data_IF_375213862040
#
_entry.id   IF_375213862040
#
_cell.length_a   1.000
_cell.length_b   1.000
_cell.length_c   1.000
_cell.angle_alpha   90.00
_cell.angle_beta   90.00
_cell.angle_gamma   90.00
#
_symmetry.space_group_name_H-M   'P 1'
#
loop_
_entity.id
_entity.type
_entity.pdbx_description
1 polymer ?
#
# COMPACT_ATOMS: atom_id res chain seq x y z
N UNK A 1 -16.35 1.25 -23.38
CA UNK A 1 -16.10 2.62 -24.23
C UNK A 1 -14.61 2.21 -24.77
N UNK A 2 -14.84 1.47 -25.85
CA UNK A 2 -13.31 1.31 -27.08
C UNK A 2 -12.54 2.17 -27.51
N UNK A 3 -10.96 2.54 -26.94
CA UNK A 3 -10.38 3.68 -27.18
C UNK A 3 -9.40 2.85 -28.48
N UNK A 4 -9.42 3.81 -29.56
CA UNK A 4 -8.64 3.41 -30.80
C UNK A 4 -7.52 3.82 -30.25
N UNK A 5 -6.66 3.10 -29.72
CA UNK A 5 -5.38 3.05 -29.21
C UNK A 5 -4.61 2.41 -30.44
N UNK A 6 -4.77 3.09 -31.34
CA UNK A 6 -4.46 2.17 -32.83
C UNK A 6 -2.41 1.74 -32.84
N UNK A 7 -2.04 1.18 -33.66
CA UNK A 7 -2.19 0.47 -34.74
C UNK A 7 -3.58 -0.92 -34.60
N UNK A 8 -4.03 -1.67 -35.02
CA UNK A 8 -5.24 -2.61 -35.35
C UNK A 8 -4.99 -3.89 -34.09
N UNK A 9 -3.17 -4.01 -34.10
CA UNK A 9 -2.55 -5.05 -33.42
C UNK A 9 -2.11 -4.90 -31.98
N UNK A 10 -2.61 -3.72 -31.30
CA UNK A 10 -2.43 -3.49 -29.95
C UNK A 10 -3.82 -4.21 -29.19
N UNK A 11 -4.03 -5.35 -28.16
CA UNK A 11 -4.72 -5.56 -27.71
C UNK A 11 -4.78 -4.85 -26.36
N UNK A 12 -6.07 -3.75 -25.96
CA UNK A 12 -6.19 -3.42 -25.12
C UNK A 12 -7.00 -3.92 -23.49
N UNK A 13 -6.55 -4.79 -22.85
CA UNK A 13 -7.11 -4.94 -21.56
C UNK A 13 -7.36 -4.26 -20.69
N UNK A 14 -8.76 -3.76 -20.14
CA UNK A 14 -8.97 -2.87 -19.22
C UNK A 14 -9.86 -4.24 -17.82
N UNK A 15 -8.67 -3.71 -16.77
CA UNK A 15 -8.62 -4.80 -15.99
C UNK A 15 -9.70 -4.32 -14.48
N UNK A 16 -9.68 -2.84 -14.33
CA UNK A 16 -10.59 -2.63 -13.12
C UNK A 16 -10.68 -0.97 -13.73
N UNK A 17 -12.45 -0.78 -13.83
CA UNK A 17 -12.84 0.33 -13.71
C UNK A 17 -14.03 0.74 -12.28
N UNK A 18 -13.14 2.07 -12.05
CA UNK A 18 -13.95 2.19 -10.62
C UNK A 18 -13.84 3.71 -10.54
N UNK A 19 -14.91 4.76 -9.45
CA UNK A 19 -14.88 5.92 -10.05
C UNK A 19 -13.84 6.44 -8.96
N UNK A 20 -13.28 7.70 -9.71
CA UNK A 20 -11.88 7.95 -9.00
C UNK A 20 -12.64 8.97 -7.39
N UNK A 21 -11.96 8.34 -6.43
CA UNK A 21 -12.70 8.95 -5.24
C UNK A 21 -12.99 10.52 -4.50
N UNK A 22 -12.25 11.62 -5.37
CA UNK A 22 -12.16 12.69 -5.99
C UNK A 22 -12.66 13.60 -6.53
N UNK A 23 -12.80 12.91 -7.92
CA UNK A 23 -13.19 13.57 -8.87
C UNK A 23 -14.60 12.85 -9.71
N UNK A 24 -15.38 13.69 -10.23
CA UNK A 24 -16.47 13.14 -11.19
C UNK A 24 -15.53 12.64 -12.41
N UNK A 25 -14.80 11.65 -12.38
CA UNK A 25 -14.58 10.65 -13.39
C UNK A 25 -13.74 9.15 -13.04
N UNK A 26 -13.66 8.29 -13.83
CA UNK A 26 -13.81 7.02 -13.74
C UNK A 26 -12.38 7.02 -13.80
N UNK A 27 -11.63 5.61 -12.99
CA UNK A 27 -10.27 5.22 -13.14
C UNK A 27 -10.05 4.05 -13.53
N UNK A 28 -9.02 3.77 -14.32
CA UNK A 28 -9.62 1.96 -14.96
C UNK A 28 -7.71 1.72 -15.01
N UNK A 29 -7.29 0.52 -14.69
CA UNK A 29 -6.15 -0.04 -14.97
C UNK A 29 -6.07 -0.93 -16.19
N UNK A 30 -5.52 -0.48 -17.30
CA UNK A 30 -5.17 -1.27 -18.72
C UNK A 30 -4.31 -1.77 -18.33
N UNK A 31 -3.43 -2.96 -19.47
CA UNK A 31 -2.60 -3.57 -19.64
C UNK A 31 -2.84 -3.42 -21.57
N UNK A 32 -1.56 -2.96 -21.97
CA UNK A 32 -1.58 -2.84 -22.86
C UNK A 32 -0.57 -4.26 -23.98
N UNK A 33 -0.68 -5.10 -24.74
CA UNK A 33 -0.43 -6.17 -25.68
C UNK A 33 1.21 -5.39 -26.11
N UNK A 34 1.66 -4.40 -26.14
CA UNK A 34 2.34 -3.56 -26.87
C UNK A 34 2.39 -2.21 -26.32
N UNK A 35 3.34 -1.96 -26.02
CA UNK A 35 3.34 0.12 -25.51
C UNK A 35 2.95 0.71 -26.84
N UNK A 36 1.88 1.15 -26.56
CA UNK A 36 1.03 2.22 -27.80
C UNK A 36 2.34 3.60 -27.91
N UNK A 37 2.54 3.59 -30.11
CA UNK A 37 3.21 4.88 -30.00
C UNK A 37 3.07 6.13 -29.34
N UNK A 38 1.76 6.95 -28.94
CA UNK A 38 1.48 7.45 -28.14
C UNK A 38 1.97 8.04 -26.80
N UNK A 39 2.26 6.72 -26.08
CA UNK A 39 2.89 6.25 -24.75
C UNK A 39 4.61 5.43 -24.80
N UNK A 40 5.05 5.90 -25.55
CA UNK A 40 6.66 4.92 -26.20
C UNK A 40 7.22 6.33 -25.42
N UNK A 41 7.16 7.86 -24.99
CA UNK A 41 8.19 8.47 -24.60
C UNK A 41 8.65 7.96 -22.86
N UNK A 42 9.31 6.99 -22.77
CA UNK A 42 9.74 6.81 -21.42
C UNK A 42 10.60 7.70 -20.05
N UNK A 43 10.54 8.93 -21.27
CA UNK A 43 11.24 9.96 -20.18
C UNK A 43 9.90 10.68 -19.46
N UNK A 44 8.11 10.27 -20.11
CA UNK A 44 6.93 11.01 -18.98
C UNK A 44 6.64 10.00 -18.43
N UNK A 45 5.95 10.15 -17.39
CA UNK A 45 5.23 9.46 -16.52
C UNK A 45 3.88 9.69 -16.81
N UNK A 46 3.02 10.87 -17.29
CA UNK A 46 1.65 11.31 -17.58
C UNK A 46 1.86 11.24 -19.10
N UNK A 47 0.25 10.86 -19.51
CA UNK A 47 0.03 11.22 -20.97
C UNK A 47 -1.35 11.82 -21.33
N UNK A 48 -1.92 13.04 -21.63
CA UNK A 48 -3.27 13.01 -21.96
C UNK A 48 -3.72 13.03 -23.83
N UNK A 49 -4.80 11.80 -23.65
CA UNK A 49 -5.12 11.57 -24.88
C UNK A 49 -6.63 11.84 -25.41
N UNK A 50 -6.68 12.24 -27.10
CA UNK A 50 -8.28 12.45 -27.06
C UNK A 50 -8.97 10.93 -27.27
N UNK A 51 -10.04 10.57 -26.78
CA UNK A 51 -10.75 9.65 -27.32
C UNK A 51 -10.99 9.52 -29.00
N UNK A 52 -11.48 8.43 -29.70
CA UNK A 52 -11.70 9.04 -30.92
C UNK A 52 -13.31 9.21 -31.46
N UNK A 53 -14.48 9.12 -29.96
CA UNK A 53 -15.37 10.45 -30.42
C UNK A 53 -15.26 11.85 -30.32
N UNK A 54 -13.85 11.80 -29.81
CA UNK A 54 -13.99 13.62 -29.71
C UNK A 54 -14.30 13.93 -28.30
N UNK A 55 -14.82 13.07 -27.96
CA UNK A 55 -15.68 14.15 -26.43
C UNK A 55 -14.84 13.69 -25.31
N UNK A 56 -14.34 12.68 -24.86
CA UNK A 56 -13.67 12.42 -23.54
C UNK A 56 -11.69 12.59 -23.30
N UNK A 57 -11.61 12.98 -22.50
CA UNK A 57 -9.81 13.33 -22.09
C UNK A 57 -9.88 11.82 -21.49
N UNK A 58 -8.46 11.28 -22.00
CA UNK A 58 -7.79 9.75 -21.61
C UNK A 58 -6.49 10.39 -20.37
N UNK A 59 -6.87 10.09 -19.48
CA UNK A 59 -5.04 10.23 -19.05
C UNK A 59 -4.83 9.57 -18.25
N UNK A 60 -3.36 9.53 -18.97
CA UNK A 60 -2.71 7.51 -18.37
C UNK A 60 -1.44 8.27 -18.04
N UNK A 61 -1.04 7.65 -16.50
CA UNK A 61 -0.20 7.92 -15.56
C UNK A 61 0.36 6.14 -15.74
N UNK A 62 2.07 5.73 -15.16
CA UNK A 62 2.34 4.90 -14.77
C UNK A 62 3.03 4.68 -13.55
N UNK A 63 2.85 5.73 -12.53
CA UNK A 63 3.27 5.95 -11.59
C UNK A 63 2.45 5.56 -10.33
N UNK A 64 1.28 5.18 -10.26
CA UNK A 64 -0.16 5.07 -9.88
C UNK A 64 0.33 5.79 -8.10
N UNK A 65 1.04 7.45 -8.34
CA UNK A 65 0.71 7.96 -6.99
C UNK A 65 -0.42 8.52 -6.39
N UNK A 66 -0.69 8.35 -5.33
CA UNK A 66 -1.64 8.60 -4.11
C UNK A 66 -2.58 7.38 -4.05
N UNK A 67 -4.18 7.27 -4.08
CA UNK A 67 -5.25 7.04 -4.24
C UNK A 67 -5.78 5.91 -5.71
N UNK A 68 -5.25 4.71 -5.72
CA UNK A 68 -5.91 4.48 -7.11
C UNK A 68 -6.96 3.44 -6.73
N UNK A 69 -8.10 3.83 -7.28
CA UNK A 69 -9.50 2.19 -6.71
C UNK A 69 -9.21 1.43 -8.06
N UNK A 70 -9.20 -0.03 -7.10
CA UNK A 70 -8.83 -1.18 -7.76
C UNK A 70 -10.40 -1.81 -8.36
N UNK A 71 -11.58 -1.77 -7.44
CA UNK A 71 -13.12 -2.27 -7.21
C UNK A 71 -13.93 -0.86 -6.70
N UNK A 72 -14.70 -0.26 -6.70
CA UNK A 72 -16.01 0.38 -5.80
C UNK A 72 -17.20 -0.09 -5.96
N UNK A 73 -17.31 -1.26 -5.65
CA UNK A 73 -18.88 -1.44 -5.98
C UNK A 73 -19.87 -0.98 -5.05
N UNK A 74 -21.28 -0.72 -5.85
CA UNK A 74 -22.36 0.28 -4.98
C UNK A 74 -22.33 -0.58 -4.07
N UNK A 75 -22.56 0.89 -2.98
CA UNK A 75 -22.81 0.05 -1.32
C UNK A 75 -21.68 -0.44 -0.57
N UNK A 76 -20.73 0.05 -0.92
CA UNK A 76 -19.11 -0.78 -0.59
C UNK A 76 -19.89 -0.84 1.07
N UNK A 77 -19.34 -2.28 1.48
CA UNK A 77 -19.71 -2.25 2.89
C UNK A 77 -18.35 -2.25 3.95
N UNK A 78 -16.69 -2.10 3.30
CA UNK A 78 -15.65 -2.16 4.13
C UNK A 78 -14.85 -1.20 2.77
N UNK A 79 -13.71 -0.85 3.40
CA UNK A 79 -12.44 0.07 2.58
C UNK A 79 -10.90 -0.83 3.00
N UNK A 80 -10.66 -1.74 2.05
CA UNK A 80 -9.34 -2.33 2.25
C UNK A 80 -8.52 -1.21 1.31
N UNK A 81 -7.02 -0.95 1.51
CA UNK A 81 -6.26 -0.14 1.25
C UNK A 81 -4.78 -0.33 1.35
N UNK A 82 -4.28 -0.27 -0.05
CA UNK A 82 -2.89 -1.67 0.13
C UNK A 82 -1.78 -0.21 -0.28
N UNK A 83 -0.52 -0.45 0.57
CA UNK A 83 0.09 0.42 1.19
C UNK A 83 1.68 0.39 0.52
N UNK A 84 2.37 0.32 -0.75
CA UNK A 84 3.40 -0.27 -1.00
C UNK A 84 4.65 0.21 -0.27
N UNK A 85 5.99 -0.39 -0.19
CA UNK A 85 6.98 0.14 0.14
C UNK A 85 8.25 0.71 -0.20
N UNK A 86 8.73 0.73 0.47
CA UNK A 86 10.32 2.19 0.47
C UNK A 86 10.59 2.14 -1.54
N UNK A 87 10.74 3.18 -2.39
CA UNK A 87 10.73 3.27 -3.62
C UNK A 87 9.81 2.08 -4.39
N UNK A 88 8.58 1.92 -3.80
CA UNK A 88 7.81 0.87 -4.76
C UNK A 88 6.79 1.28 -5.04
N UNK A 89 6.26 0.71 -6.68
CA UNK A 89 5.66 1.21 -7.53
C UNK A 89 4.07 0.71 -6.35
N UNK A 90 3.35 1.43 -6.43
CA UNK A 90 1.99 0.75 -5.87
C UNK A 90 1.59 -0.63 -6.35
N UNK A 91 1.17 -0.52 -7.67
CA UNK A 91 0.71 -1.68 -8.56
C UNK A 91 1.51 -2.90 -8.42
N UNK A 92 3.53 -2.29 -8.70
CA UNK A 92 3.86 -3.40 -9.17
C UNK A 92 4.57 -3.84 -7.76
N UNK A 93 4.28 -3.40 -6.35
CA UNK A 93 4.66 -3.49 -6.07
C UNK A 93 4.07 -5.61 -5.25
N UNK A 94 2.85 -5.43 -5.37
CA UNK A 94 1.68 -6.59 -4.86
C UNK A 94 1.50 -7.30 -6.04
N UNK A 95 2.19 -6.94 -7.74
CA UNK A 95 1.62 -8.11 -8.94
C UNK A 95 3.37 -8.98 -9.13
N UNK A 96 2.86 -9.65 -9.25
CA UNK A 96 3.58 -11.26 -9.10
C UNK A 96 5.36 -11.15 -10.28
N UNK A 97 6.04 -11.72 -9.79
CA UNK A 97 7.19 -12.24 -10.53
C UNK A 97 7.01 -12.41 -11.71
N UNK A 98 7.32 -11.88 -12.81
CA UNK A 98 7.59 -12.19 -14.32
C UNK A 98 6.27 -12.29 -14.87
N UNK A 99 4.97 -11.83 -14.44
CA UNK A 99 3.96 -11.96 -15.15
C UNK A 99 3.26 -10.75 -14.60
N UNK A 100 1.87 -10.88 -14.92
CA UNK A 100 0.73 -9.44 -15.49
C UNK A 100 -0.35 -9.56 -14.35
N UNK A 101 -0.14 -11.02 -13.05
CA UNK A 101 -0.96 -10.86 -12.45
C UNK A 101 -0.64 -9.94 -10.78
N UNK A 102 -1.33 -9.16 -10.49
CA UNK A 102 -1.38 -8.85 -9.27
C UNK A 102 -2.98 -8.89 -8.41
N UNK A 103 -2.23 -9.97 -7.35
CA UNK A 103 -3.26 -9.92 -6.72
C UNK A 103 -3.95 -9.46 -5.91
N UNK A 104 -4.31 -8.40 -5.55
CA UNK A 104 -5.49 -7.46 -5.00
C UNK A 104 -6.41 -6.86 -5.62
N UNK A 105 -5.57 -7.06 -7.74
CA UNK A 105 -6.66 -6.78 -8.24
C UNK A 105 -7.30 -7.22 -9.07
N UNK A 106 -6.32 -8.54 -9.30
CA UNK A 106 -7.23 -9.62 -9.82
C UNK A 106 -7.84 -11.04 -9.37
N UNK A 107 -7.55 -11.12 -7.97
CA UNK A 107 -8.59 -12.11 -7.09
C UNK A 107 -8.81 -11.27 -5.67
N UNK A 108 -8.10 -10.82 -4.94
CA UNK A 108 -8.76 -10.19 -4.13
C UNK A 108 -10.14 -9.26 -4.45
N UNK A 109 -10.30 -8.78 -5.33
CA UNK A 109 -11.33 -8.01 -5.60
C UNK A 109 -12.50 -8.96 -5.71
N UNK A 110 -12.16 -10.19 -6.31
CA UNK A 110 -13.74 -11.14 -6.35
C UNK A 110 -13.94 -12.07 -4.85
N UNK A 111 -12.63 -11.96 -4.24
CA UNK A 111 -12.88 -12.65 -3.14
C UNK A 111 -13.27 -11.58 -1.63
N UNK A 112 -13.27 -10.37 -1.77
CA UNK A 112 -13.84 -9.25 -0.77
C UNK A 112 -14.72 -8.80 -1.95
N UNK A 113 -16.38 -9.07 -2.60
CA UNK A 113 -17.06 -8.53 -3.01
C UNK A 113 -17.65 -7.39 -3.04
N UNK A 114 -17.87 -7.34 -1.92
CA UNK A 114 -18.55 -5.62 -1.08
C UNK A 114 -17.64 -4.73 -0.46
N UNK A 115 -16.49 -4.87 -1.07
CA UNK A 115 -14.82 -4.37 -0.33
C UNK A 115 -14.69 -3.20 -1.66
N UNK A 116 -14.83 -1.81 -1.16
CA UNK A 116 -13.84 -0.84 -2.17
C UNK A 116 -12.32 -1.23 -1.58
N UNK A 117 -11.91 -1.59 -3.02
CA UNK A 117 -10.27 -1.92 -2.80
C UNK A 117 -9.49 -0.71 -3.48
N UNK A 118 -8.47 -0.07 -2.74
CA UNK A 118 -7.23 0.69 -3.26
C UNK A 118 -6.47 0.19 -2.90
N UNK A 119 -5.29 1.11 -3.89
CA UNK A 119 -3.84 0.85 -3.74
C UNK A 119 -3.40 2.10 -3.29
N UNK A 120 -2.28 2.67 -2.73
CA UNK A 120 -1.50 3.96 -2.57
C UNK A 120 0.07 4.26 -2.85
N UNK A 121 0.32 4.65 -3.69
CA UNK A 121 1.41 4.83 -3.83
C UNK A 121 2.03 6.24 -3.25
N UNK A 122 3.28 5.91 -3.18
CA UNK A 122 4.08 7.72 -2.32
C UNK A 122 5.40 7.67 -3.17
N UNK A 123 6.10 8.71 -3.04
CA UNK A 123 7.38 9.17 -4.05
C UNK A 123 8.63 8.92 -2.73
N UNK A 124 8.94 7.70 -2.65
CA UNK A 124 10.06 7.42 -1.60
C UNK A 124 11.45 6.86 -2.61
N UNK A 125 11.48 7.07 -3.63
CA UNK A 125 12.16 6.35 -4.75
C UNK A 125 13.89 6.98 -3.82
N UNK A 126 14.96 5.97 -3.41
CA UNK A 126 16.20 6.31 -3.43
C UNK A 126 17.11 6.91 -3.73
N UNK A 127 17.28 6.16 -5.23
CA UNK A 127 18.29 7.11 -6.77
C UNK A 127 18.05 8.43 -6.97
N UNK A 128 18.86 9.12 -7.23
CA UNK A 128 18.17 10.70 -7.93
C UNK A 128 17.30 11.28 -7.28
N UNK A 129 17.23 11.09 -5.96
CA UNK A 129 16.14 11.55 -5.50
C UNK A 129 16.51 12.90 -4.66
N UNK A 130 16.00 14.05 -4.72
CA UNK A 130 16.19 15.30 -3.99
C UNK A 130 15.20 15.63 -3.02
N UNK A 131 14.55 14.84 -2.87
CA UNK A 131 13.82 15.44 -1.26
C UNK A 131 14.33 15.08 -0.13
N UNK A 132 13.21 15.31 0.63
CA UNK A 132 13.80 15.94 2.05
C UNK A 132 12.76 15.47 2.92
N UNK A 133 11.67 14.66 2.28
CA UNK A 133 10.73 14.05 3.49
C UNK A 133 11.32 13.26 4.16
N UNK A 134 10.27 13.20 5.05
CA UNK A 134 9.90 12.71 6.18
C UNK A 134 9.50 11.42 6.66
N UNK A 135 9.91 10.52 7.72
CA UNK A 135 8.47 9.29 7.70
C UNK A 135 6.98 10.12 8.24
N UNK A 136 6.96 11.50 8.81
CA UNK A 136 6.22 11.98 9.29
C UNK A 136 5.47 12.81 8.59
N UNK A 137 6.26 13.16 7.51
CA UNK A 137 5.69 13.91 6.06
C UNK A 137 5.05 13.09 5.31
N UNK A 138 5.42 11.74 4.96
CA UNK A 138 5.24 10.77 4.04
C UNK A 138 3.74 10.14 5.11
N UNK A 139 3.39 9.53 6.17
CA UNK A 139 2.73 8.88 7.08
C UNK A 139 1.58 10.09 7.34
N UNK A 140 1.98 11.83 7.32
CA UNK A 140 0.42 12.79 6.90
C UNK A 140 0.54 13.02 5.87
N UNK A 141 0.60 12.62 4.99
CA UNK A 141 0.29 12.54 2.83
C UNK A 141 -1.09 11.36 2.86
N UNK A 142 -0.51 10.27 3.55
CA UNK A 142 -1.42 9.24 3.79
C UNK A 142 -2.85 9.21 4.36
N UNK A 143 -2.62 10.05 5.81
CA UNK A 143 -3.67 10.03 6.68
C UNK A 143 -4.21 11.04 5.95
N UNK A 144 -3.60 12.14 5.17
CA UNK A 144 -5.00 12.89 4.26
C UNK A 144 -5.38 12.57 3.11
N UNK A 145 -4.61 11.23 2.52
CA UNK A 145 -5.46 11.07 1.61
C UNK A 145 -6.66 10.26 2.11
N UNK A 146 -6.45 9.29 3.05
CA UNK A 146 -7.41 8.59 3.76
C UNK A 146 -9.07 9.52 4.25
N UNK A 147 -8.47 11.27 4.91
CA UNK A 147 -9.15 11.85 4.72
C UNK A 147 -9.86 12.49 4.10
N UNK A 148 -9.55 12.73 2.43
CA UNK A 148 -9.95 13.30 1.49
C UNK A 148 -10.80 12.08 0.87
N UNK A 149 -11.20 11.21 1.56
CA UNK A 149 -12.11 9.96 0.71
C UNK A 149 -12.90 9.35 2.24
N UNK A 150 -12.97 10.26 3.45
CA UNK A 150 -13.45 9.22 3.89
C UNK A 150 -13.73 10.90 4.92
N UNK A 151 -14.35 11.57 4.84
CA UNK A 151 -14.62 13.22 5.54
C UNK A 151 -16.24 12.93 5.97
N UNK A 152 -16.26 12.76 7.41
CA UNK A 152 -17.34 12.86 8.16
C UNK A 152 -18.19 14.09 7.98
N UNK A 153 -17.30 15.59 8.30
CA UNK A 153 -18.65 16.41 7.72
C UNK A 153 -18.82 16.77 6.49
N UNK A 154 -18.96 15.85 5.60
CA UNK A 154 -19.71 15.65 3.83
C UNK A 154 -20.24 14.15 4.03
N UNK A 155 -20.54 13.88 4.99
CA UNK A 155 -21.81 12.36 5.24
C UNK A 155 -21.06 11.23 4.22
N UNK A 156 -19.29 11.37 4.12
CA UNK A 156 -18.88 10.29 3.48
C UNK A 156 -18.81 8.75 4.75
N UNK A 157 -20.20 8.29 4.73
CA UNK A 157 -20.24 6.70 5.69
C UNK A 157 -19.05 6.43 6.59
N UNK A 158 -18.96 7.25 7.36
CA UNK A 158 -17.61 7.40 8.63
C UNK A 158 -17.47 5.81 9.05
N UNK A 159 -18.72 5.18 9.52
CA UNK A 159 -18.80 4.12 9.83
C UNK A 159 -17.96 2.43 9.20
N UNK A 160 -18.45 3.20 8.01
CA UNK A 160 -17.33 2.00 7.08
C UNK A 160 -16.13 1.49 7.61
N UNK A 161 -16.43 0.19 7.59
CA UNK A 161 -14.88 0.05 8.69
C UNK A 161 -13.68 0.09 7.35
N UNK A 162 -12.21 -0.16 8.21
CA UNK A 162 -11.21 0.02 7.46
C UNK A 162 -10.28 -1.23 7.45
N UNK A 163 -9.56 -1.23 6.44
CA UNK A 163 -8.56 -2.82 6.77
C UNK A 163 -7.37 -2.10 5.86
N UNK A 164 -6.17 -1.84 6.49
CA UNK A 164 -5.16 -1.35 5.71
C UNK A 164 -4.30 -2.66 5.98
N UNK A 165 -3.84 -3.10 4.45
CA UNK A 165 -2.28 -3.53 3.75
C UNK A 165 -1.11 -3.13 3.61
N UNK A 166 -0.13 -3.16 4.61
CA UNK A 166 1.38 -2.66 4.30
C UNK A 166 2.26 -3.57 4.31
N UNK A 167 3.33 -2.80 3.19
CA UNK A 167 4.35 -3.65 2.72
C UNK A 167 5.64 -2.62 3.12
N UNK A 168 6.16 -3.29 4.35
CA UNK A 168 7.48 -2.72 4.28
C UNK A 168 7.29 -1.01 5.32
N UNK A 169 7.65 0.09 4.51
CA UNK A 169 8.00 1.11 4.82
C UNK A 169 6.08 1.23 4.88
N UNK A 170 5.25 0.80 4.07
CA UNK A 170 3.74 1.44 3.79
C UNK A 170 3.22 1.04 5.67
N UNK A 171 3.66 -0.24 5.78
CA UNK A 171 3.02 -0.59 7.69
C UNK A 171 3.58 0.83 7.94
N UNK A 172 4.91 1.19 8.25
CA UNK A 172 5.27 2.36 9.06
C UNK A 172 4.39 3.67 8.89
N UNK A 173 3.87 3.50 7.46
CA UNK A 173 3.46 4.94 7.11
C UNK A 173 1.58 4.64 7.84
N UNK A 174 1.09 3.50 7.47
CA UNK A 174 -0.11 2.88 8.14
C UNK A 174 -0.13 3.48 9.71
N UNK A 175 0.80 3.18 10.43
CA UNK A 175 1.18 3.21 12.20
C UNK A 175 1.18 5.06 12.16
N UNK A 176 2.07 5.42 11.59
CA UNK A 176 2.50 6.69 11.61
C UNK A 176 1.01 7.91 11.13
N UNK A 177 0.04 6.92 9.96
CA UNK A 177 -1.47 8.00 10.05
C UNK A 177 -1.96 7.93 11.00
N UNK A 178 -1.88 6.85 11.24
CA UNK A 178 -3.29 6.19 12.92
C UNK A 178 -2.68 7.22 14.02
N UNK A 179 -1.77 7.36 14.29
CA UNK A 179 -0.93 8.05 15.60
C UNK A 179 -1.61 9.77 15.17
N UNK A 180 -1.59 10.03 13.90
CA UNK A 180 -1.94 11.30 13.51
C UNK A 180 -3.61 11.46 13.98
N UNK A 181 -4.32 10.78 13.15
CA UNK A 181 -5.50 10.67 13.33
C UNK A 181 -6.30 10.42 14.62
N UNK A 182 -5.55 9.41 15.67
CA UNK A 182 -5.84 9.79 17.15
C UNK A 182 -6.35 10.81 17.61
N UNK A 183 -5.47 12.19 17.27
CA UNK A 183 -5.89 13.10 18.02
C UNK A 183 -5.49 14.31 17.30
N UNK A 184 -6.26 14.11 15.56
CA UNK A 184 -6.51 14.99 14.41
C UNK A 184 -8.37 15.39 14.91
N UNK A 185 -8.65 15.21 13.24
CA UNK A 185 -10.00 16.53 13.48
C UNK A 185 -11.23 15.46 14.20
N UNK A 186 -12.22 15.86 13.63
CA UNK A 186 -12.78 14.71 14.17
C UNK A 186 -13.32 13.34 13.04
N UNK A 187 -13.53 13.68 11.97
CA UNK A 187 -13.02 13.16 10.45
C UNK A 187 -11.99 12.52 10.94
N UNK A 188 -10.67 12.93 11.35
CA UNK A 188 -9.34 11.81 11.54
C UNK A 188 -10.16 10.68 12.52
N UNK A 189 -10.43 11.16 13.83
CA UNK A 189 -10.88 10.47 15.35
C UNK A 189 -11.95 9.56 14.48
N UNK A 190 -12.55 10.13 13.93
CA UNK A 190 -13.47 8.77 13.18
C UNK A 190 -13.11 8.44 12.16
N UNK A 191 -12.08 8.04 11.45
CA UNK A 191 -11.12 7.11 10.48
C UNK A 191 -10.21 6.45 11.45
N UNK A 192 -9.84 7.00 12.10
CA UNK A 192 -8.90 6.46 13.16
C UNK A 192 -9.80 5.33 14.07
N UNK A 193 -11.27 5.56 14.78
CA UNK A 193 -12.02 4.62 15.24
C UNK A 193 -12.61 3.48 14.19
N UNK A 194 -12.94 4.12 13.32
CA UNK A 194 -13.08 2.71 11.74
C UNK A 194 -12.06 2.16 11.41
N UNK A 195 -10.24 2.05 11.59
CA UNK A 195 -9.92 1.61 11.34
C UNK A 195 -10.29 -0.16 12.28
N UNK A 196 -10.05 -1.27 11.72
CA UNK A 196 -10.67 -2.53 12.16
C UNK A 196 -9.67 -3.49 11.66
N UNK A 197 -8.62 -3.98 10.53
CA UNK A 197 -7.70 -4.50 10.50
C UNK A 197 -6.50 -3.97 10.10
N UNK A 198 -5.53 -4.66 10.48
CA UNK A 198 -4.15 -4.32 9.65
C UNK A 198 -3.38 -5.33 9.66
N UNK A 199 -2.84 -5.97 7.99
CA UNK A 199 -1.88 -6.73 7.58
C UNK A 199 -0.49 -5.92 7.19
N UNK A 200 0.47 -6.80 8.00
CA UNK A 200 1.85 -5.76 8.31
C UNK A 200 2.81 -6.73 7.48
N UNK A 201 3.32 -6.74 6.01
CA UNK A 201 4.29 -7.51 5.06
C UNK A 201 5.55 -6.70 5.78
N UNK A 202 6.47 -7.48 6.56
CA UNK A 202 7.62 -7.37 6.57
C UNK A 202 7.64 -5.92 6.58
N UNK A 203 7.17 -5.24 8.03
CA UNK A 203 7.29 -3.94 8.30
C UNK A 203 8.24 -3.47 9.27
N UNK A 204 9.65 -2.93 8.94
CA UNK A 204 10.64 -2.66 9.43
C UNK A 204 10.29 -2.04 11.15
N UNK A 205 9.65 -2.27 12.36
CA UNK A 205 8.70 -1.30 13.25
C UNK A 205 9.88 -1.48 14.16
N UNK A 206 11.58 -1.73 14.24
CA UNK A 206 12.32 -1.74 14.40
C UNK A 206 13.83 -1.84 13.81
N UNK A 207 13.44 -1.25 12.83
CA UNK A 207 14.88 -1.32 11.61
C UNK A 207 14.53 -2.63 10.39
N UNK A 208 15.13 -1.59 9.43
CA UNK A 208 15.64 -2.59 8.23
C UNK A 208 17.08 -2.20 8.39
N UNK A 209 17.80 -3.28 7.56
CA UNK A 209 18.86 -3.48 7.05
C UNK A 209 18.67 -2.83 5.71
N UNK A 210 19.81 -1.54 6.47
CA UNK A 210 20.43 -0.55 5.27
C UNK A 210 21.29 -0.59 4.55
N UNK A 211 22.06 -1.23 4.43
CA UNK A 211 24.16 -1.41 4.21
C UNK A 211 23.78 -0.84 2.68
N UNK A 212 23.07 -1.84 1.81
CA UNK A 212 22.77 -1.69 0.69
C UNK A 212 22.14 -0.51 0.08
N UNK A 213 21.05 0.17 0.57
CA UNK A 213 20.46 1.13 0.19
C UNK A 213 21.73 2.63 0.47
N UNK A 214 22.09 2.47 1.74
CA UNK A 214 22.59 4.04 1.88
C UNK A 214 23.73 4.17 0.79
N UNK A 215 23.94 2.88 0.07
CA UNK A 215 25.09 3.12 -0.63
C UNK A 215 24.22 3.96 -1.90
N UNK A 216 23.13 3.61 -1.76
CA UNK A 216 22.40 4.23 -3.52
C UNK A 216 22.40 5.72 -3.57
N UNK A 217 22.38 6.37 -1.70
CA UNK A 217 21.53 7.19 -1.38
C UNK A 217 23.25 8.27 -1.71
N UNK A 218 24.16 7.69 -1.18
CA UNK A 218 25.14 8.69 -0.41
C UNK A 218 25.24 9.76 -0.16
N UNK A 219 25.35 11.04 -0.34
CA UNK A 219 25.31 12.48 0.09
C UNK A 219 23.44 13.35 0.07
N UNK A 220 22.54 12.18 -1.10
CA UNK A 220 21.66 12.70 -1.14
C UNK A 220 20.57 13.13 -0.24
N UNK A 221 19.90 14.26 -0.14
CA UNK A 221 18.91 14.61 0.92
C UNK A 221 18.24 13.97 1.59
N UNK A 222 17.61 12.74 0.58
CA UNK A 222 17.04 11.68 1.75
C UNK A 222 17.52 10.30 2.20
N UNK A 223 18.95 10.79 2.06
CA UNK A 223 20.01 10.43 3.27
C UNK A 223 18.93 10.08 4.74
N UNK A 224 18.83 11.80 5.34
CA UNK A 224 18.32 11.72 6.42
C UNK A 224 17.20 10.66 6.74
N UNK A 225 16.00 10.74 6.04
CA UNK A 225 14.59 10.05 5.97
C UNK A 225 15.09 8.25 5.87
N UNK A 226 16.08 7.95 5.44
CA UNK A 226 16.80 6.41 5.11
C UNK A 226 17.16 6.25 6.54
N UNK A 227 17.89 7.21 7.10
CA UNK A 227 18.92 6.78 8.16
C UNK A 227 17.80 6.33 9.37
N UNK A 228 16.52 6.89 9.14
CA UNK A 228 15.17 6.91 10.58
C UNK A 228 14.76 5.64 10.43
N UNK A 229 15.17 4.92 9.05
CA UNK A 229 14.35 3.38 9.24
C UNK A 229 15.62 2.44 9.96
N UNK A 230 16.72 3.05 9.88
CA UNK A 230 17.83 1.80 10.73
C UNK A 230 17.26 1.08 11.87
N UNK A 231 18.26 0.13 12.24
CA UNK A 231 17.92 -0.85 13.96
C UNK A 231 18.10 0.63 14.59
N UNK A 232 17.67 0.41 15.99
CA UNK A 232 17.46 1.26 16.78
C UNK A 232 17.49 2.93 16.72
N UNK A 233 16.80 2.91 15.29
CA UNK A 233 15.78 4.36 15.65
C UNK A 233 14.97 4.98 16.56
N UNK A 234 15.44 6.09 17.22
CA UNK A 234 14.82 6.76 18.06
C UNK A 234 13.36 7.25 17.73
N UNK A 235 13.39 7.33 15.68
CA UNK A 235 12.19 7.91 15.13
C UNK A 235 11.48 6.56 15.16
N UNK A 236 11.72 5.29 15.02
CA UNK A 236 10.97 3.94 14.85
C UNK A 236 10.42 3.69 16.28
N UNK A 237 11.10 3.61 17.38
CA UNK A 237 11.35 3.29 18.60
C UNK A 237 10.07 4.32 19.18
N UNK A 238 9.68 5.22 19.16
CA UNK A 238 8.71 6.91 19.40
C UNK A 238 7.42 6.35 18.69
N UNK A 239 7.43 6.00 17.66
CA UNK A 239 6.82 5.80 16.55
C UNK A 239 5.57 4.36 16.89
N UNK A 240 6.07 3.35 17.36
CA UNK A 240 6.11 2.26 17.52
C UNK A 240 5.24 2.00 18.66
N UNK A 241 6.13 3.15 20.01
CA UNK A 241 5.53 3.28 21.38
C UNK A 241 4.30 4.08 21.12
N UNK A 242 4.03 5.05 20.73
CA UNK A 242 2.68 5.93 19.95
C UNK A 242 1.76 4.64 19.59
N UNK A 243 2.09 4.38 18.54
CA UNK A 243 1.52 3.39 17.99
C UNK A 243 0.25 2.32 18.60
N UNK A 244 1.47 1.48 20.05
CA UNK A 244 1.21 0.99 20.78
C UNK A 244 0.06 1.79 21.93
N UNK A 245 0.68 2.45 21.77
CA UNK A 245 -0.18 3.22 23.26
C UNK A 245 -2.02 3.29 22.35
N UNK A 246 -1.96 4.47 21.62
CA UNK A 246 -2.95 4.71 20.87
C UNK A 246 -3.67 3.76 20.42
N UNK A 247 -3.41 2.48 19.55
CA UNK A 247 -4.18 1.97 18.50
C UNK A 247 -4.36 0.58 19.68
N UNK A 248 -5.18 0.39 20.78
CA UNK A 248 -5.26 -0.54 21.98
C UNK A 248 -6.24 -0.75 21.75
N UNK A 249 -6.72 -1.66 20.45
CA UNK A 249 -8.33 -1.92 20.41
C UNK A 249 -8.27 -3.31 20.29
N UNK A 250 -8.87 -3.76 21.67
CA UNK A 250 -8.85 -5.16 21.98
C UNK A 250 -9.70 -6.13 20.93
N UNK A 251 -10.75 -5.16 20.80
CA UNK A 251 -11.40 -5.28 18.97
C UNK A 251 -11.31 -5.17 17.73
N UNK A 252 -10.30 -4.89 17.33
CA UNK A 252 -8.90 -5.04 16.32
C UNK A 252 -8.38 -6.00 15.99
N UNK A 253 -7.81 -6.50 15.05
CA UNK A 253 -7.29 -7.58 14.56
C UNK A 253 -5.86 -6.57 13.73
N UNK A 254 -4.17 -6.93 14.45
CA UNK A 254 -3.18 -7.11 13.50
C UNK A 254 -2.39 -8.50 13.37
N UNK A 255 -2.56 -8.77 11.65
CA UNK A 255 -1.94 -9.83 11.31
C UNK A 255 -0.21 -9.53 10.92
N UNK A 256 0.88 -9.95 11.17
CA UNK A 256 2.24 -9.47 11.07
C UNK A 256 2.30 -10.47 10.49
N UNK A 257 3.08 -10.76 9.36
CA UNK A 257 3.82 -11.24 7.84
C UNK A 257 5.11 -11.24 7.57
N UNK A 258 5.61 -11.89 7.91
CA UNK A 258 7.68 -12.09 8.23
C UNK A 258 8.35 -12.62 6.63
N UNK A 259 9.47 -12.40 6.28
CA UNK A 259 10.12 -13.03 4.89
C UNK A 259 10.82 -14.25 6.06
N UNK A 260 11.01 -15.18 5.38
CA UNK A 260 11.96 -16.24 6.15
C UNK A 260 13.22 -16.29 5.04
N UNK A 261 13.84 -15.92 3.91
CA UNK A 261 14.71 -16.05 2.91
C UNK A 261 14.92 -14.49 2.99
N UNK A 262 16.83 -14.49 2.84
CA UNK A 262 16.90 -13.49 2.27
C UNK A 262 16.77 -12.78 1.05
N UNK A 263 17.18 -11.25 1.20
CA UNK A 263 16.63 -10.60 -0.21
C UNK A 263 18.01 -10.42 -1.02
N UNK A 264 17.96 -10.85 -2.16
CA UNK A 264 19.40 -10.05 -3.03
C UNK A 264 19.24 -8.47 -2.54
N UNK A 265 20.36 -7.79 -2.22
CA UNK A 265 20.66 -6.52 -2.19
C UNK A 265 21.10 -5.35 -3.26
N UNK A 266 20.87 -4.03 -3.39
CA UNK A 266 21.54 -3.22 -4.40
C UNK A 266 22.98 -3.36 -4.74
N UNK A 267 23.24 -3.66 -5.49
CA UNK A 267 24.99 -3.62 -6.10
C UNK A 267 25.12 -2.82 -7.14
N UNK A 268 26.35 -2.04 -7.32
CA UNK A 268 26.47 -0.90 -8.93
C UNK A 268 27.03 -1.82 -9.49
N UNK A 269 26.87 -1.98 -10.97
CA UNK A 269 27.38 -2.58 -12.11
C UNK A 269 27.30 -1.87 -13.41
N UNK A 270 28.38 -1.68 -13.83
CA UNK A 270 28.55 -0.94 -15.16
C UNK A 270 28.01 0.34 -14.94
N UNK A 271 27.54 1.16 -13.91
CA UNK A 271 27.41 2.24 -14.02
C UNK A 271 26.05 2.10 -13.21
N UNK A 272 25.13 1.39 -13.32
CA UNK A 272 23.71 1.12 -13.16
C UNK A 272 23.42 0.14 -11.58
N UNK A 273 22.26 0.39 -10.85
CA UNK A 273 22.01 -0.46 -9.94
C UNK A 273 21.53 -1.51 -10.04
N UNK A 274 21.35 -3.03 -9.55
CA UNK A 274 21.20 -3.88 -9.61
C UNK A 274 21.03 -4.92 -8.48
N UNK A 275 20.23 -5.32 -8.37
CA UNK A 275 19.39 -6.48 -7.17
C UNK A 275 20.46 -7.99 -7.69
N UNK A 276 21.99 -7.12 -7.39
CA UNK A 276 22.49 -9.01 -7.54
C UNK A 276 23.83 -8.23 -6.07
N UNK A 277 23.39 -8.23 -5.34
CA UNK A 277 24.64 -7.73 -4.50
C UNK A 277 24.41 -9.05 -3.10
N UNK A 278 25.25 -9.38 -2.52
CA UNK A 278 25.22 -10.05 -1.40
C UNK A 278 24.17 -10.11 -0.70
N UNK A 279 23.04 -11.44 -0.56
CA UNK A 279 21.66 -11.37 0.71
C UNK A 279 21.86 -11.18 1.51
N UNK A 280 20.95 -10.77 2.28
CA UNK A 280 20.44 -10.29 3.57
C UNK A 280 19.32 -10.13 4.01
N UNK A 281 18.87 -10.76 5.31
CA UNK A 281 17.55 -10.44 5.47
C UNK A 281 17.68 -8.72 5.98
N UNK A 282 16.53 -8.35 5.45
CA UNK A 282 16.15 -6.76 5.09
C UNK A 282 15.22 -6.82 6.51
N UNK A 283 14.47 -7.32 6.69
CA UNK A 283 13.60 -7.17 8.00
C UNK A 283 13.28 -8.37 8.91
N UNK A 284 13.88 -8.26 9.83
CA UNK A 284 14.08 -9.73 10.93
C UNK A 284 12.81 -10.00 11.84
N UNK A 285 12.92 -10.95 12.06
CA UNK A 285 10.90 -11.41 12.58
C UNK A 285 10.67 -10.28 13.66
N UNK A 286 11.61 -9.96 14.60
CA UNK A 286 11.64 -9.21 15.71
C UNK A 286 11.33 -7.70 15.24
N UNK A 287 11.78 -7.39 14.20
CA UNK A 287 11.56 -5.58 13.19
C UNK A 287 9.39 -6.02 12.79
N UNK A 288 9.39 -7.36 11.98
CA UNK A 288 8.44 -6.93 11.20
C UNK A 288 7.51 -7.41 12.22
N UNK A 289 7.57 -7.87 13.58
CA UNK A 289 6.47 -7.82 14.60
C UNK A 289 6.14 -5.97 14.87
N UNK A 290 4.50 -5.85 14.46
CA UNK A 290 3.76 -4.59 15.03
C UNK A 290 2.66 -5.32 15.70
N UNK A 291 2.63 -6.64 16.15
CA UNK A 291 1.65 -6.82 17.22
C UNK A 291 1.66 -5.92 18.32
N UNK A 292 0.31 -5.89 19.18
CA UNK A 292 0.42 -5.71 20.57
C UNK A 292 0.72 -6.65 22.06
N UNK A 293 0.88 -6.58 23.02
CA UNK A 293 1.39 -7.75 24.07
C UNK A 293 0.08 -8.48 23.92
N UNK A 294 -1.13 -8.42 24.16
CA UNK A 294 -2.23 -9.20 23.66
C UNK A 294 -2.41 -9.89 22.35
N UNK A 295 -1.40 -9.61 21.28
CA UNK A 295 -2.09 -10.01 20.29
C UNK A 295 -1.38 -11.63 19.53
N UNK A 296 -2.19 -12.64 19.62
CA UNK A 296 -2.01 -13.91 19.77
C UNK A 296 -0.79 -14.48 18.46
N UNK A 297 -0.20 -15.22 18.84
CA UNK A 297 0.93 -16.13 18.38
C UNK A 297 0.14 -16.76 16.79
N UNK A 298 -1.02 -16.89 16.58
CA UNK A 298 -1.42 -17.37 15.77
C UNK A 298 -1.95 -16.06 14.40
N UNK A 299 -1.41 -14.61 14.97
CA UNK A 299 -1.50 -13.36 14.50
C UNK A 299 0.01 -12.95 13.95
N UNK A 300 0.92 -13.89 13.55
CA UNK A 300 2.14 -13.84 13.40
C UNK A 300 2.29 -15.15 12.16
N UNK A 301 2.47 -14.40 11.17
CA UNK A 301 2.36 -15.32 9.71
C UNK A 301 3.88 -15.62 9.28
N UNK A 302 4.85 -16.27 8.99
CA UNK A 302 6.19 -16.66 8.55
C UNK A 302 6.14 -17.35 6.99
N UNK A 303 6.09 -16.68 6.12
CA UNK A 303 6.45 -16.78 4.82
C UNK A 303 7.51 -17.67 4.37
N UNK A 304 7.56 -18.68 3.47
CA UNK A 304 9.09 -18.75 2.62
C UNK A 304 9.42 -17.79 1.13
N UNK A 305 9.37 -16.73 2.11
CA UNK A 305 9.71 -15.59 1.15
C UNK A 305 10.64 -14.65 1.38
N UNK A 306 11.53 -14.12 0.51
CA UNK A 306 12.17 -12.53 0.79
C UNK A 306 11.42 -11.50 1.18
N UNK A 307 11.98 -10.21 1.40
CA UNK A 307 11.28 -9.14 1.64
C UNK A 307 10.72 -9.02 0.33
N UNK A 308 11.12 -8.78 -0.81
CA UNK A 308 10.58 -8.29 -2.17
C UNK A 308 9.78 -9.15 -2.92
N UNK A 309 9.44 -10.64 -2.42
CA UNK A 309 8.78 -11.44 -2.86
C UNK A 309 7.43 -11.72 -1.75
N UNK A 310 7.77 -11.45 -0.54
CA UNK A 310 6.42 -10.95 0.20
C UNK A 310 5.08 -11.22 -0.04
N UNK A 311 5.14 -10.48 -0.71
CA UNK A 311 3.75 -9.62 -0.98
C UNK A 311 3.44 -9.72 -2.45
N UNK A 312 4.21 -10.79 -3.10
CA UNK A 312 4.32 -10.72 -4.86
C UNK A 312 3.27 -12.69 -5.12
N UNK A 313 2.06 -12.44 -4.73
CA UNK A 313 1.42 -13.63 -4.60
C UNK A 313 0.95 -13.96 -6.27
N UNK A 314 1.42 -15.19 -6.86
CA UNK A 314 1.10 -15.61 -7.77
C UNK A 314 -0.89 -15.80 -7.93
N UNK A 315 -1.79 -16.53 -9.22
CA UNK A 315 -2.79 -16.65 -8.74
C UNK A 315 -3.48 -17.60 -8.27
N UNK A 316 -2.51 -18.87 -8.18
CA UNK A 316 -2.78 -20.19 -7.33
C UNK A 316 -2.21 -20.75 -5.70
N UNK A 317 -1.41 -19.34 -5.72
CA UNK A 317 -0.60 -19.46 -4.58
C UNK A 317 -1.50 -19.71 -3.12
N UNK A 318 -0.60 -20.61 -2.98
CA UNK A 318 -1.50 -21.24 -1.22
C UNK A 318 -0.97 -20.53 -0.23
N UNK A 319 -0.04 -19.18 -0.18
CA UNK A 319 0.00 -18.47 0.79
C UNK A 319 -0.58 -17.03 1.11
N UNK A 320 -1.07 -17.17 -0.64
CA UNK A 320 -2.09 -16.25 -0.98
C UNK A 320 -3.80 -16.88 -0.36
N UNK A 321 -3.89 -18.05 -0.01
CA UNK A 321 -5.21 -18.74 0.17
C UNK A 321 -5.21 -18.01 2.20
N UNK A 322 -4.11 -18.53 2.47
CA UNK A 322 -3.73 -18.06 4.25
C UNK A 322 -4.28 -16.70 4.61
N UNK A 323 -3.29 -15.45 3.57
CA UNK A 323 -4.00 -14.27 3.61
C UNK A 323 -5.32 -13.88 3.39
N UNK A 324 -5.99 -14.52 2.53
CA UNK A 324 -7.73 -14.11 2.15
C UNK A 324 -8.03 -14.99 3.05
N UNK A 325 -8.04 -15.92 3.45
CA UNK A 325 -8.80 -16.63 4.71
C UNK A 325 -9.26 -15.56 5.59
N UNK A 326 -7.96 -15.10 6.41
CA UNK A 326 -7.39 -13.72 7.10
C UNK A 326 -8.38 -12.76 6.90
N UNK A 327 -8.37 -12.01 6.07
CA UNK A 327 -9.23 -11.08 5.12
C UNK A 327 -10.79 -11.36 5.09
N UNK A 328 -11.31 -12.32 4.68
CA UNK A 328 -12.63 -13.00 5.23
C UNK A 328 -13.02 -12.68 6.10
N UNK A 329 -12.11 -13.16 7.04
CA UNK A 329 -12.84 -13.09 8.71
C UNK A 329 -12.87 -12.18 8.86
N UNK A 330 -11.72 -10.72 8.59
CA UNK A 330 -12.01 -9.61 9.07
C UNK A 330 -13.29 -8.95 8.81
N UNK A 331 -13.15 -9.11 7.47
CA UNK A 331 -14.68 -8.40 6.85
C UNK A 331 -15.61 -8.74 7.14
N UNK A 332 -15.93 -9.99 7.74
CA UNK A 332 -17.14 -10.62 8.23
C UNK A 332 -17.52 -9.96 9.54
N UNK A 333 -16.05 -9.38 10.37
CA UNK A 333 -16.66 -9.00 12.25
C UNK A 333 -16.16 -7.97 11.96
N UNK A 334 -15.35 -6.62 10.78
CA UNK A 334 -15.51 -5.61 10.78
C UNK A 334 -16.69 -4.63 11.47
N UNK A 335 -18.11 -4.65 10.54
CA UNK A 335 -19.05 -3.88 10.75
C UNK A 335 -19.79 -3.83 12.06
N UNK A 336 -19.98 -5.05 12.58
CA UNK A 336 -20.74 -5.01 13.69
C UNK A 336 -19.33 -4.54 14.93
N UNK A 337 -17.99 -4.86 14.95
CA UNK A 337 -17.32 -4.20 15.84
C UNK A 337 -17.31 -2.32 15.68
N UNK A 338 -17.12 -2.24 14.60
CA UNK A 338 -17.01 -0.66 13.89
C UNK A 338 -18.30 -0.12 14.53
N UNK A 339 -19.84 -1.06 14.23
CA UNK A 339 -20.82 -0.22 15.05
C UNK A 339 -20.79 0.07 16.12
N UNK A 340 -20.58 -0.83 16.89
CA UNK A 340 -20.54 -0.78 18.43
C UNK A 340 -19.47 0.44 19.12
N UNK A 341 -18.39 0.43 18.32
CA UNK A 341 -17.43 1.89 18.51
C UNK A 341 -18.48 2.79 18.52
N UNK A 342 -18.58 3.06 17.55
CA UNK A 342 -19.38 4.18 17.22
C UNK A 342 -21.00 4.09 18.08
N UNK A 343 -21.50 3.74 18.19
CA UNK A 343 -22.62 3.26 19.34
C UNK A 343 -22.63 3.60 20.87
N UNK A 344 -20.68 3.28 21.23
CA UNK A 344 -20.72 3.18 22.48
C UNK A 344 -20.05 5.07 22.75
N UNK A 345 -20.02 5.95 22.05
CA UNK A 345 -18.97 7.10 22.35
C UNK A 345 -20.25 8.23 22.52
N UNK A 346 -21.60 8.16 22.33
CA UNK A 346 -22.83 8.75 23.17
C UNK A 346 -23.12 8.55 24.72
#
# INVERSE_FOLDING_TARGET
MVCNIEPPDVIVTIHSLAKNPHRDEHVATVTFSKTPAQLQDESREEWRLRSSDDVHDLFFDVHFRGLTPLVDPIGASIDVIAVSGLGGHAFGSFKERGGPHMWIRDSLVKDLPAARILTYGHDSHLYGSYSFQTLSDLGKQFQTAIHSIRNYETETNPERPLILLGHSLGGLLISQALVIMSGGSESDQANFKATYGIVSFGTPSRGLNLESLVAMVENQPNRYFLETLRPNSEVLHALRKDFLQIFNFQDSEILSVYELQESPTGQKEGGSWKMTGPPAILVDRYSSFQGRPWEQDANQLGLNRNHSDLVKFHRYDEEYEWICSRLQNFVTRAAEVIAKRFSSSE
#
